data_IF_614650247566
#
_entry.id   IF_614650247566
#
_cell.length_a   1.000
_cell.length_b   1.000
_cell.length_c   1.000
_cell.angle_alpha   90.00
_cell.angle_beta   90.00
_cell.angle_gamma   90.00
#
_symmetry.space_group_name_H-M   'P 1'
#
loop_
_entity.id
_entity.type
_entity.pdbx_description
1 polymer ?
#
# COMPACT_ATOMS: atom_id res chain seq x y z
N UNK A 1 1.03 -14.54 2.12
CA UNK A 1 0.93 -14.14 0.92
C UNK A 1 -0.29 -13.83 1.39
N UNK A 2 -1.05 -12.56 1.42
CA UNK A 2 -1.87 -11.96 2.09
C UNK A 2 -2.82 -12.36 1.42
N UNK A 3 -2.61 -12.29 -0.20
CA UNK A 3 -4.09 -13.16 -1.09
C UNK A 3 -4.53 -14.49 -0.97
N UNK A 4 -3.59 -14.98 0.33
CA UNK A 4 -3.65 -16.73 0.03
C UNK A 4 -4.55 -16.66 1.47
N UNK A 5 -4.61 -15.69 2.55
CA UNK A 5 -5.45 -16.05 3.94
C UNK A 5 -5.87 -14.67 4.02
N UNK A 6 -7.25 -15.25 4.49
CA UNK A 6 -8.62 -14.09 4.51
C UNK A 6 -8.85 -14.16 6.11
N UNK A 7 -8.45 -15.02 6.56
CA UNK A 7 -9.05 -15.35 8.50
C UNK A 7 -7.78 -15.44 9.55
N UNK A 8 -8.05 -14.85 10.40
CA UNK A 8 -7.08 -15.14 11.51
C UNK A 8 -7.03 -16.74 11.93
N UNK A 9 -7.76 -17.33 11.76
CA UNK A 9 -7.77 -19.22 11.65
C UNK A 9 -7.02 -19.24 10.34
N UNK A 10 -6.89 -19.28 9.67
CA UNK A 10 -6.08 -19.26 8.35
C UNK A 10 -4.45 -18.60 8.62
N UNK A 11 -4.55 -17.55 9.07
CA UNK A 11 -2.98 -16.92 9.13
C UNK A 11 -2.32 -17.88 10.12
N UNK A 12 -3.11 -17.82 11.13
CA UNK A 12 -2.24 -19.20 12.22
C UNK A 12 -1.57 -20.41 11.79
N UNK A 13 -2.94 -20.87 11.19
CA UNK A 13 -2.14 -22.46 10.63
C UNK A 13 -1.50 -22.22 9.28
N UNK A 14 -1.25 -20.86 8.72
CA UNK A 14 -0.07 -20.72 8.04
C UNK A 14 1.05 -20.63 8.67
N UNK A 15 1.31 -19.76 9.32
CA UNK A 15 2.73 -19.45 10.53
C UNK A 15 2.86 -21.06 10.93
N UNK A 16 1.92 -21.72 11.86
CA UNK A 16 2.61 -22.39 12.33
C UNK A 16 3.06 -23.70 11.41
N UNK A 17 2.65 -23.25 9.96
CA UNK A 17 3.28 -24.69 8.89
C UNK A 17 4.35 -23.99 7.92
N UNK A 18 4.85 -22.90 8.88
CA UNK A 18 5.90 -22.12 7.91
C UNK A 18 7.43 -22.87 8.55
N UNK A 19 7.85 -23.09 7.35
CA UNK A 19 9.29 -24.30 7.19
C UNK A 19 10.37 -23.27 7.19
N UNK A 20 10.44 -22.37 5.97
CA UNK A 20 11.32 -21.00 5.44
C UNK A 20 10.96 -19.93 5.42
N UNK A 21 11.89 -18.90 5.91
CA UNK A 21 11.84 -17.55 5.89
C UNK A 21 12.13 -17.18 4.28
N UNK A 22 11.33 -16.40 3.70
CA UNK A 22 12.13 -15.50 2.21
C UNK A 22 12.95 -15.11 2.40
N UNK A 23 13.41 -14.58 3.71
CA UNK A 23 14.97 -14.17 4.06
C UNK A 23 15.58 -14.14 5.38
N UNK A 24 16.44 -13.85 5.49
CA UNK A 24 17.04 -13.51 7.18
C UNK A 24 16.69 -12.79 7.62
N UNK A 25 16.32 -12.77 9.19
CA UNK A 25 15.14 -11.68 10.03
C UNK A 25 16.30 -10.10 10.10
N UNK A 26 15.85 -9.10 9.57
CA UNK A 26 16.81 -8.15 10.25
C UNK A 26 17.84 -7.68 8.60
N UNK A 27 17.68 -8.49 7.64
CA UNK A 27 18.21 -8.33 6.43
C UNK A 27 17.74 -7.87 5.38
N UNK A 28 16.70 -7.85 5.32
CA UNK A 28 15.82 -7.23 4.13
C UNK A 28 14.04 -6.63 4.83
N UNK A 29 13.51 -5.76 3.89
CA UNK A 29 11.79 -5.62 4.29
C UNK A 29 11.33 -5.51 3.34
N UNK A 30 10.00 -6.65 4.10
CA UNK A 30 8.54 -6.89 3.24
C UNK A 30 7.57 -6.75 3.76
N UNK A 31 6.47 -5.59 3.85
CA UNK A 31 5.27 -5.30 3.90
C UNK A 31 4.52 -6.65 4.17
N UNK A 32 4.46 -6.98 5.39
CA UNK A 32 3.08 -8.09 5.01
C UNK A 32 2.02 -8.01 6.25
N UNK A 33 1.09 -8.18 6.03
CA UNK A 33 0.21 -8.25 7.11
C UNK A 33 0.00 -9.57 8.04
N UNK A 34 0.62 -10.25 7.67
CA UNK A 34 0.92 -10.97 8.89
C UNK A 34 1.92 -10.76 9.77
N UNK A 35 2.58 -9.86 9.94
CA UNK A 35 3.30 -9.80 10.79
C UNK A 35 2.35 -8.89 12.21
N UNK A 36 1.34 -7.73 11.31
CA UNK A 36 0.62 -7.39 12.26
C UNK A 36 -0.43 -8.17 12.91
N UNK A 37 -1.27 -9.34 12.34
CA UNK A 37 -2.15 -10.55 13.31
C UNK A 37 -1.09 -11.13 14.15
N UNK A 38 0.36 -11.59 14.56
CA UNK A 38 1.55 -11.82 15.26
C UNK A 38 1.56 -10.76 16.25
N UNK A 39 2.02 -9.28 16.16
CA UNK A 39 2.07 -8.08 17.08
C UNK A 39 0.46 -8.34 17.80
N UNK A 40 -0.44 -8.18 17.23
CA UNK A 40 -2.25 -8.48 17.76
C UNK A 40 -2.01 -9.78 18.99
N UNK A 41 -1.50 -11.29 18.32
CA UNK A 41 -1.48 -12.03 19.56
C UNK A 41 -0.37 -11.64 20.49
N UNK A 42 1.18 -11.50 20.37
CA UNK A 42 1.77 -11.16 21.75
C UNK A 42 0.73 -9.40 22.25
N UNK A 43 0.10 -8.84 22.23
CA UNK A 43 -0.28 -8.19 22.79
C UNK A 43 -0.91 -8.58 23.75
N UNK A 44 -2.20 -9.56 23.16
CA UNK A 44 -3.16 -10.38 23.91
C UNK A 44 -2.49 -11.02 24.70
N UNK A 45 -1.22 -11.88 24.43
CA UNK A 45 -0.73 -13.00 25.57
C UNK A 45 0.11 -12.41 26.57
N UNK A 46 0.82 -10.82 26.46
CA UNK A 46 1.37 -9.61 26.98
C UNK A 46 0.39 -9.16 28.23
N UNK A 47 -0.25 -8.36 27.41
CA UNK A 47 -2.18 -8.28 28.30
C UNK A 47 -2.83 -8.52 29.58
N UNK A 48 -3.05 -10.06 29.15
CA UNK A 48 -4.04 -10.87 28.94
C UNK A 48 -5.55 -10.65 28.53
N UNK A 49 -5.42 -9.37 27.48
CA UNK A 49 -6.86 -8.50 27.29
C UNK A 49 -7.11 -9.37 26.15
N UNK A 50 -8.25 -9.58 25.36
CA UNK A 50 -8.73 -9.46 23.79
C UNK A 50 -8.08 -8.39 23.27
N UNK A 51 -7.39 -8.53 22.14
CA UNK A 51 -6.74 -7.31 21.34
C UNK A 51 -8.13 -6.27 21.09
N UNK A 52 -9.10 -6.51 20.85
CA UNK A 52 -10.53 -5.43 20.62
C UNK A 52 -10.81 -5.01 22.22
N UNK A 53 -10.31 -5.17 23.10
CA UNK A 53 -10.47 -5.04 24.42
C UNK A 53 -9.26 -4.24 25.07
N UNK A 54 -8.39 -4.46 24.76
CA UNK A 54 -6.73 -3.76 24.81
C UNK A 54 -7.18 -2.62 23.85
N UNK A 55 -6.97 -2.56 22.67
CA UNK A 55 -7.55 -1.24 22.09
C UNK A 55 -8.35 -0.13 22.46
N UNK A 56 -9.54 -0.33 23.00
CA UNK A 56 -10.41 0.01 23.64
C UNK A 56 -10.05 0.76 24.82
N UNK A 57 -9.45 0.14 25.42
CA UNK A 57 -9.04 0.58 26.88
C UNK A 57 -8.16 1.04 26.89
N UNK A 58 -6.80 0.98 26.56
CA UNK A 58 -5.30 1.61 26.16
C UNK A 58 -5.33 2.69 25.27
N UNK A 59 -6.04 2.53 24.44
CA UNK A 59 -6.07 3.41 23.12
C UNK A 59 -6.82 4.54 22.77
N UNK A 60 -8.11 3.82 22.38
CA UNK A 60 -9.30 5.04 22.06
C UNK A 60 -9.46 5.78 23.08
N UNK A 61 -10.26 4.77 24.26
CA UNK A 61 -10.90 5.87 25.51
C UNK A 61 -9.67 7.00 26.27
N UNK A 62 -8.44 6.64 26.17
CA UNK A 62 -8.00 7.70 26.20
C UNK A 62 -7.12 8.75 25.33
N UNK A 63 -7.57 8.67 24.22
CA UNK A 63 -7.60 9.67 23.44
C UNK A 63 -8.82 9.98 23.09
N UNK A 64 -10.26 9.78 23.86
CA UNK A 64 -11.59 10.27 23.86
C UNK A 64 -12.38 9.80 21.97
N UNK A 65 -11.74 8.73 21.95
CA UNK A 65 -12.13 8.40 20.53
C UNK A 65 -13.59 7.54 20.45
N UNK A 66 -14.48 8.37 20.93
CA UNK A 66 -15.84 7.45 21.43
C UNK A 66 -16.61 7.26 20.13
N UNK A 67 -16.35 7.57 19.03
CA UNK A 67 -16.93 6.68 17.81
C UNK A 67 -16.30 5.85 17.06
N UNK A 68 -15.17 5.47 17.71
CA UNK A 68 -14.71 4.21 16.88
C UNK A 68 -14.99 3.10 17.28
N UNK A 69 -15.09 2.05 15.89
CA UNK A 69 -15.65 0.59 15.64
C UNK A 69 -14.56 -0.40 15.63
N UNK A 70 -14.46 -1.13 16.29
CA UNK A 70 -13.57 -2.53 16.45
C UNK A 70 -14.35 -3.45 15.81
N UNK A 71 -13.93 -3.91 14.43
CA UNK A 71 -13.98 -5.21 13.69
C UNK A 71 -15.74 -4.90 13.17
N UNK A 72 -16.12 -3.45 12.26
CA UNK A 72 -17.56 -3.38 11.95
C UNK A 72 -17.92 -4.69 10.78
N UNK A 73 -19.55 -4.34 10.97
CA UNK A 73 -19.94 -5.39 9.91
C UNK A 73 -21.65 -4.86 9.41
N UNK A 74 -22.30 -5.62 8.45
CA UNK A 74 -23.15 -5.27 8.05
C UNK A 74 -24.00 -4.45 8.47
N UNK A 75 -24.68 -5.50 10.27
CA UNK A 75 -25.11 -4.27 11.15
C UNK A 75 -24.88 -3.32 11.62
N UNK A 76 -23.60 -2.63 11.88
CA UNK A 76 -23.17 -1.64 12.50
C UNK A 76 -23.79 -0.22 11.85
N UNK A 77 -24.72 0.22 12.64
CA UNK A 77 -25.27 1.27 12.34
C UNK A 77 -24.21 2.80 11.80
N UNK A 78 -24.88 3.36 11.05
CA UNK A 78 -24.03 4.51 10.29
C UNK A 78 -22.93 4.70 9.64
N UNK A 79 -22.27 3.29 9.28
CA UNK A 79 -21.39 2.56 8.32
C UNK A 79 -21.65 3.42 6.94
N UNK A 80 -20.86 3.95 7.16
CA UNK A 80 -20.26 4.37 5.47
C UNK A 80 -19.91 2.78 4.17
N UNK A 81 -20.60 2.49 3.05
CA UNK A 81 -19.66 1.32 2.47
C UNK A 81 -19.49 2.33 1.11
N UNK A 82 -17.94 1.34 1.43
CA UNK A 82 -17.32 1.51 -0.16
C UNK A 82 -17.85 1.13 -1.43
N UNK A 83 -17.34 1.72 -2.38
CA UNK A 83 -17.45 0.91 -3.90
C UNK A 83 -16.54 1.55 -4.76
N UNK A 84 -16.49 0.17 -6.13
CA UNK A 84 -15.69 0.40 -7.36
C UNK A 84 -16.11 1.68 -8.18
N UNK A 85 -15.12 2.06 -8.95
CA UNK A 85 -15.34 2.84 -9.78
C UNK A 85 -16.93 2.80 -10.91
N UNK A 86 -17.21 1.58 -10.77
CA UNK A 86 -18.37 1.28 -11.22
C UNK A 86 -19.44 1.73 -10.54
N UNK A 87 -19.00 2.31 -9.50
CA UNK A 87 -20.54 2.43 -8.20
C UNK A 87 -20.72 1.38 -7.65
N UNK A 88 -20.00 0.13 -8.12
CA UNK A 88 -20.80 -1.39 -7.39
C UNK A 88 -20.22 -1.55 -5.63
N UNK A 89 -21.26 -0.95 -4.76
CA UNK A 89 -20.87 -1.52 -3.61
C UNK A 89 -20.21 -2.87 -3.13
N UNK A 90 -19.10 -2.29 -2.22
CA UNK A 90 -18.48 -3.50 -1.39
C UNK A 90 -19.55 -4.13 -0.59
N UNK A 91 -19.01 -5.53 -0.04
CA UNK A 91 -19.61 -6.06 0.99
C UNK A 91 -18.85 -6.12 2.41
N UNK A 92 -19.47 -5.78 3.33
CA UNK A 92 -18.84 -5.45 4.87
C UNK A 92 -18.36 -6.55 5.77
N UNK A 93 -17.46 -7.18 5.03
CA UNK A 93 -16.87 -8.78 5.78
C UNK A 93 -15.76 -8.39 6.84
N UNK A 94 -15.61 -8.20 7.78
CA UNK A 94 -14.23 -8.65 8.74
C UNK A 94 -13.96 -9.25 8.38
N UNK A 95 -13.00 -10.09 7.46
CA UNK A 95 -12.15 -11.84 7.84
C UNK A 95 -11.13 -11.43 9.27
N UNK A 96 -10.66 -10.66 8.81
CA UNK A 96 -9.89 -11.05 10.31
C UNK A 96 -10.04 -9.43 11.25
N UNK A 97 -9.74 -9.88 12.82
CA UNK A 97 -10.64 -9.08 13.69
C UNK A 97 -9.11 -8.14 14.54
N UNK A 98 -9.63 -7.48 15.11
CA UNK A 98 -9.23 -6.14 15.45
C UNK A 98 -8.78 -5.10 14.19
N UNK A 99 -9.91 -4.75 13.51
CA UNK A 99 -9.47 -3.26 12.41
C UNK A 99 -10.66 -2.50 13.30
N UNK A 100 -9.70 -1.34 12.97
CA UNK A 100 -10.36 0.12 13.70
C UNK A 100 -10.85 0.55 12.60
N UNK A 101 -12.29 1.13 12.69
CA UNK A 101 -12.97 1.95 11.69
C UNK A 101 -13.08 3.31 12.56
N UNK A 102 -13.04 4.77 12.17
CA UNK A 102 -13.08 5.91 12.43
C UNK A 102 -13.36 6.59 11.64
N UNK A 103 -13.79 8.07 12.36
CA UNK A 103 -14.35 9.21 11.68
C UNK A 103 -12.78 9.94 11.98
N UNK A 104 -13.49 11.29 11.21
CA UNK A 104 -12.40 12.29 10.88
C UNK A 104 -12.04 12.82 11.95
N UNK A 105 -12.95 12.84 12.92
CA UNK A 105 -12.78 13.20 14.28
C UNK A 105 -12.39 12.47 15.06
N UNK A 106 -12.30 11.40 15.28
CA UNK A 106 -11.49 10.01 16.48
C UNK A 106 -10.24 10.09 15.51
N UNK A 107 -9.74 10.50 14.31
CA UNK A 107 -8.21 10.12 13.78
C UNK A 107 -7.41 11.41 13.95
N UNK A 108 -8.33 12.82 14.15
CA UNK A 108 -7.69 13.96 14.41
C UNK A 108 -7.30 13.74 16.01
N UNK A 109 -8.57 13.32 16.86
CA UNK A 109 -8.33 12.82 18.24
C UNK A 109 -6.60 11.66 18.38
N UNK A 110 -6.94 11.20 17.86
CA UNK A 110 -5.44 10.17 18.07
C UNK A 110 -4.21 10.46 17.58
N UNK A 111 -4.47 11.61 16.74
CA UNK A 111 -3.09 12.20 16.29
C UNK A 111 -2.50 13.23 17.01
N UNK A 112 -3.47 13.77 18.19
CA UNK A 112 -3.04 14.94 19.08
C UNK A 112 -2.89 14.19 20.26
N UNK A 113 -3.77 12.87 20.37
CA UNK A 113 -3.05 11.95 21.87
C UNK A 113 -1.56 11.72 21.48
N UNK A 114 -1.18 10.79 20.31
CA UNK A 114 -0.26 10.19 19.78
C UNK A 114 0.47 11.65 20.34
N UNK A 115 1.10 12.57 19.53
CA UNK A 115 1.56 13.59 19.86
C UNK A 115 1.84 14.35 21.44
N UNK A 116 1.00 14.27 22.09
CA UNK A 116 0.93 14.62 23.40
C UNK A 116 1.81 13.90 24.45
N UNK A 117 2.24 12.46 24.16
CA UNK A 117 3.12 11.57 24.83
C UNK A 117 2.04 11.07 25.51
N UNK A 118 0.93 10.85 25.63
CA UNK A 118 -0.69 10.13 26.25
C UNK A 118 -0.34 8.73 26.49
N UNK A 119 0.14 7.58 24.98
CA UNK A 119 0.03 6.60 24.48
C UNK A 119 1.47 5.97 25.02
N UNK A 120 2.41 6.91 24.61
CA UNK A 120 4.11 6.43 24.30
C UNK A 120 4.56 7.30 24.41
N UNK A 121 5.93 7.88 24.51
CA UNK A 121 6.81 8.43 24.93
C UNK A 121 7.57 9.33 23.40
N UNK A 122 8.00 10.02 23.86
CA UNK A 122 8.46 10.88 22.92
C UNK A 122 9.92 9.90 22.24
N UNK A 123 10.65 9.59 22.56
CA UNK A 123 11.59 8.92 22.91
C UNK A 123 10.57 7.35 21.64
N UNK A 124 9.66 6.91 22.62
CA UNK A 124 9.20 5.41 21.46
C UNK A 124 8.67 5.68 20.22
N UNK A 125 7.74 7.25 20.08
CA UNK A 125 7.70 7.80 18.94
C UNK A 125 8.67 7.90 18.10
N UNK A 126 10.11 8.30 18.17
CA UNK A 126 11.17 8.23 17.93
C UNK A 126 11.58 7.45 16.82
N UNK A 127 11.59 5.96 17.54
CA UNK A 127 11.43 4.83 17.40
C UNK A 127 10.56 4.18 16.20
N UNK A 128 9.20 4.26 17.02
CA UNK A 128 8.10 3.82 15.60
C UNK A 128 8.67 5.13 14.16
N UNK A 129 8.92 6.01 14.21
CA UNK A 129 9.54 6.67 12.97
C UNK A 129 10.40 6.20 12.48
N UNK A 130 11.36 5.14 12.45
CA UNK A 130 12.72 4.52 12.03
C UNK A 130 11.89 4.03 10.80
N UNK A 131 12.39 4.11 10.02
CA UNK A 131 12.09 3.26 8.48
C UNK A 131 13.51 2.20 8.64
N UNK A 132 13.37 1.14 7.85
CA UNK A 132 14.43 -0.07 8.05
C UNK A 132 15.56 0.69 7.09
N UNK A 133 14.79 1.36 5.89
CA UNK A 133 15.46 1.87 4.59
C UNK A 133 14.83 3.26 4.39
N UNK A 134 15.60 4.08 3.72
CA UNK A 134 14.83 5.69 3.10
C UNK A 134 13.61 5.43 2.45
N UNK A 135 13.42 4.29 1.62
CA UNK A 135 12.37 3.78 0.80
C UNK A 135 11.46 3.29 1.29
N UNK A 136 11.36 2.76 2.38
CA UNK A 136 10.58 1.94 3.15
C UNK A 136 9.55 2.98 4.15
N UNK A 137 8.42 2.04 4.55
CA UNK A 137 7.71 2.44 5.63
C UNK A 137 7.91 1.78 6.98
N UNK A 138 7.86 2.96 8.30
CA UNK A 138 8.05 2.49 9.82
C UNK A 138 6.62 2.33 10.23
N UNK A 139 6.51 1.61 11.23
CA UNK A 139 5.59 1.82 11.91
C UNK A 139 4.50 2.71 11.97
N UNK A 140 5.04 4.36 11.89
CA UNK A 140 4.24 5.68 11.74
C UNK A 140 3.94 5.46 10.16
N UNK A 141 4.14 5.21 9.46
CA UNK A 141 4.06 5.28 7.96
C UNK A 141 5.37 5.97 7.15
N UNK A 142 5.76 7.16 6.87
CA UNK A 142 6.25 7.90 6.60
C UNK A 142 6.72 8.87 7.30
N UNK A 143 7.94 9.46 7.28
CA UNK A 143 8.27 10.60 8.23
C UNK A 143 9.95 11.57 7.80
N UNK A 144 9.65 12.62 7.60
CA UNK A 144 10.91 13.43 6.78
C UNK A 144 11.33 14.15 8.50
N UNK A 145 12.45 13.83 8.58
CA UNK A 145 13.14 15.04 9.47
C UNK A 145 14.42 15.95 8.80
N UNK A 146 14.69 17.40 9.11
CA UNK A 146 15.59 17.81 8.64
C UNK A 146 16.21 18.65 9.87
N UNK A 147 17.64 18.35 9.82
CA UNK A 147 18.71 18.69 11.35
C UNK A 147 17.67 18.09 12.61
N UNK A 148 17.09 16.68 12.53
CA UNK A 148 16.55 15.85 13.63
C UNK A 148 15.32 16.27 14.56
N UNK A 149 14.96 17.67 13.32
CA UNK A 149 13.29 17.85 13.81
C UNK A 149 12.35 17.56 12.20
N UNK A 150 11.19 16.98 13.60
CA UNK A 150 10.23 16.57 12.20
C UNK A 150 9.54 17.65 11.68
N UNK A 151 9.40 17.27 10.25
CA UNK A 151 8.97 18.26 9.64
C UNK A 151 7.39 17.17 9.09
N UNK A 152 7.47 16.02 8.72
CA UNK A 152 5.58 15.65 8.57
C UNK A 152 6.10 14.40 9.32
N UNK A 153 4.70 13.29 9.61
CA UNK A 153 4.56 12.12 9.32
C UNK A 153 3.56 11.97 8.34
N UNK A 154 3.11 11.14 7.88
CA UNK A 154 2.09 10.90 6.98
C UNK A 154 2.00 9.13 7.13
N UNK A 155 0.80 8.62 6.82
CA UNK A 155 0.39 7.44 6.66
C UNK A 155 -0.81 7.46 5.79
N UNK A 156 -0.81 6.36 5.02
CA UNK A 156 -1.73 5.75 4.02
C UNK A 156 -2.42 4.74 4.89
N UNK A 157 -3.96 4.28 4.99
CA UNK A 157 -4.47 3.18 4.62
C UNK A 157 -5.32 2.46 3.48
N UNK A 158 -5.53 1.31 2.86
CA UNK A 158 -6.93 1.05 2.01
C UNK A 158 -7.36 -0.30 2.44
N UNK A 159 -8.16 -0.22 2.76
CA UNK A 159 -9.18 -1.79 2.61
C UNK A 159 -10.19 -1.60 1.86
N UNK A 160 -10.61 -2.89 1.23
CA UNK A 160 -11.46 -3.14 -0.22
C UNK A 160 -11.61 -1.20 -0.93
N UNK A 161 -12.60 -0.67 -0.93
CA UNK A 161 -12.44 0.23 -1.70
C UNK A 161 -12.49 1.76 -1.06
N UNK A 162 -12.38 1.78 0.59
CA UNK A 162 -12.06 2.99 1.62
C UNK A 162 -10.47 3.20 0.99
N UNK A 163 -10.15 4.64 1.40
CA UNK A 163 -8.59 5.07 1.55
C UNK A 163 -8.78 6.14 2.87
N UNK A 164 -7.59 5.74 3.05
CA UNK A 164 -7.48 6.99 4.10
C UNK A 164 -5.84 7.62 4.41
N UNK A 165 -5.90 8.84 4.26
CA UNK A 165 -4.67 9.37 4.16
C UNK A 165 -4.81 10.43 5.62
N UNK A 166 -3.46 10.35 6.59
CA UNK A 166 -3.01 11.18 7.56
C UNK A 166 -1.90 12.02 7.38
N UNK A 167 -2.11 13.23 7.44
CA UNK A 167 -0.59 14.08 7.43
C UNK A 167 -0.61 14.59 8.74
N UNK A 168 0.48 14.84 9.52
CA UNK A 168 0.82 15.89 10.98
C UNK A 168 1.96 16.31 10.26
N UNK A 169 1.97 18.35 10.22
CA UNK A 169 2.82 18.97 10.08
C UNK A 169 2.89 19.56 10.80
N UNK A 170 3.88 19.91 12.28
CA UNK A 170 4.28 20.51 13.20
C UNK A 170 4.88 21.90 12.97
N UNK A 171 5.17 22.10 12.14
CA UNK A 171 4.95 23.68 11.51
C UNK A 171 4.97 23.59 10.26
N UNK A 172 3.76 24.39 10.21
CA UNK A 172 3.18 25.46 11.06
C UNK A 172 2.35 24.94 12.03
N UNK A 173 1.99 23.46 11.76
CA UNK A 173 1.27 22.85 12.90
C UNK A 173 -0.12 22.67 12.61
N UNK A 174 -0.67 21.81 11.49
CA UNK A 174 -1.84 21.30 10.99
C UNK A 174 -2.01 20.16 11.05
N UNK A 175 -3.02 19.48 10.87
CA UNK A 175 -3.38 17.81 10.61
C UNK A 175 -4.01 17.67 9.10
N UNK A 176 -4.01 17.23 8.39
CA UNK A 176 -4.62 17.12 7.09
C UNK A 176 -4.93 15.62 7.12
N UNK A 177 -6.07 15.21 6.91
CA UNK A 177 -7.18 13.91 7.26
C UNK A 177 -8.51 13.80 5.71
N UNK A 178 -7.64 13.26 5.14
CA UNK A 178 -8.84 11.99 3.98
C UNK A 178 -9.11 11.33 4.48
N UNK A 179 -10.55 10.92 4.53
CA UNK A 179 -11.76 9.67 4.51
C UNK A 179 -12.20 9.55 3.12
N UNK A 180 -12.03 8.00 2.27
CA UNK A 180 -12.67 8.11 0.76
C UNK A 180 -13.50 6.64 0.90
N UNK A 181 -14.67 6.65 0.62
CA UNK A 181 -15.22 5.29 -0.02
C UNK A 181 -15.31 4.98 -1.10
N UNK A 182 -14.37 5.74 -1.94
CA UNK A 182 -14.29 4.89 -3.28
C UNK A 182 -12.57 5.37 -3.50
N UNK A 183 -12.23 4.20 -3.62
CA UNK A 183 -10.75 4.10 -3.93
C UNK A 183 -10.02 4.66 -5.33
N UNK A 184 -9.20 5.86 -5.00
CA UNK A 184 -8.84 6.94 -6.36
C UNK A 184 -7.31 6.49 -6.63
N UNK A 185 -6.92 6.20 -5.30
CA UNK A 185 -5.40 6.09 -5.15
C UNK A 185 -4.12 7.18 -5.46
N UNK A 186 -5.37 8.53 -5.07
CA UNK A 186 -4.38 9.77 -5.42
C UNK A 186 -4.36 10.57 -3.82
N UNK A 187 -4.94 10.62 -3.20
CA UNK A 187 -4.83 10.88 -1.19
C UNK A 187 -3.52 11.78 -1.01
N UNK A 188 -2.35 10.92 -1.24
CA UNK A 188 -1.29 11.78 -0.88
C UNK A 188 -0.82 12.97 -1.85
N UNK A 189 -1.55 12.49 -3.00
CA UNK A 189 -1.14 14.42 -4.16
C UNK A 189 -2.33 15.55 -3.56
N UNK A 190 -3.39 14.71 -3.00
CA UNK A 190 -4.46 15.78 -2.36
C UNK A 190 -3.97 16.18 -1.22
N UNK A 191 -3.14 15.73 -0.20
CA UNK A 191 -2.76 15.97 0.81
C UNK A 191 -1.40 16.80 0.62
N UNK A 192 -0.67 16.47 -0.36
CA UNK A 192 0.36 17.70 -1.00
C UNK A 192 0.15 18.82 -1.70
N UNK A 193 -0.94 18.57 -2.67
CA UNK A 193 -1.99 20.04 -2.89
C UNK A 193 -2.34 20.50 -1.49
N UNK A 194 -2.94 20.45 -0.38
CA UNK A 194 -3.57 20.97 0.40
C UNK A 194 -2.27 21.40 1.55
N UNK A 195 -1.09 20.56 1.80
CA UNK A 195 -0.19 21.11 2.30
C UNK A 195 0.62 22.37 1.22
N UNK A 196 0.71 22.29 0.60
CA UNK A 196 1.20 23.69 -0.58
C UNK A 196 0.27 24.76 -0.65
N UNK A 197 -1.04 24.75 -0.59
CA UNK A 197 -2.29 25.77 -0.47
C UNK A 197 -2.11 26.06 1.24
N UNK A 198 -1.74 25.56 1.98
CA UNK A 198 -1.81 25.91 3.64
C UNK A 198 -0.35 26.63 3.52
N UNK A 199 0.45 26.72 3.05
CA UNK A 199 1.80 27.26 3.16
C UNK A 199 2.16 28.48 1.84
N UNK A 200 1.04 28.48 1.01
CA UNK A 200 1.12 29.72 0.28
C UNK A 200 2.17 29.63 -0.94
N UNK A 201 2.40 27.88 -1.16
CA UNK A 201 3.14 27.37 -2.44
C UNK A 201 2.63 27.28 -3.62
N UNK A 202 3.08 27.21 -4.71
CA UNK A 202 2.83 26.89 -5.60
C UNK A 202 2.16 25.35 -5.86
N UNK A 203 1.49 24.68 -6.13
CA UNK A 203 0.44 23.48 -6.45
C UNK A 203 -0.41 23.17 -7.50
N UNK A 204 -0.11 21.85 -8.05
CA UNK A 204 -0.77 21.18 -8.88
C UNK A 204 -1.88 20.71 -8.52
N UNK A 205 -3.15 20.30 -9.55
CA UNK A 205 -3.85 19.79 -9.08
C UNK A 205 -3.99 18.44 -9.12
N UNK A 206 -4.19 17.69 -8.57
CA UNK A 206 -4.48 16.20 -8.75
C UNK A 206 -4.92 15.58 -9.59
N UNK A 207 -4.47 14.73 -10.26
CA UNK A 207 -4.96 14.21 -11.42
C UNK A 207 -5.50 12.67 -11.24
N UNK A 208 -6.45 12.14 -11.69
CA UNK A 208 -6.59 11.05 -11.88
C UNK A 208 -5.65 9.66 -11.96
N UNK A 209 -5.57 8.67 -11.51
CA UNK A 209 -4.69 7.70 -11.90
C UNK A 209 -5.09 7.11 -12.72
N UNK A 210 -4.05 6.55 -13.79
CA UNK A 210 -5.17 5.79 -14.94
C UNK A 210 -4.98 3.96 -14.52
N UNK A 211 -4.63 3.50 -13.61
CA UNK A 211 -4.36 2.47 -12.90
C UNK A 211 -5.54 1.43 -12.47
N UNK A 212 -6.43 1.97 -11.52
CA UNK A 212 -7.92 1.24 -11.96
C UNK A 212 -8.42 1.45 -12.67
N UNK A 213 -8.74 2.26 -13.57
CA UNK A 213 -9.22 2.35 -14.92
C UNK A 213 -9.06 1.20 -15.97
N UNK A 214 -7.71 1.47 -16.38
CA UNK A 214 -7.01 0.10 -17.19
C UNK A 214 -6.76 -1.01 -15.94
N UNK A 215 -6.94 -1.18 -15.10
CA UNK A 215 -7.34 -2.36 -14.68
C UNK A 215 -8.49 -2.97 -14.70
N UNK A 216 -9.43 -1.99 -14.60
CA UNK A 216 -10.95 -2.66 -14.80
C UNK A 216 -11.28 -2.78 -16.55
N UNK A 217 -10.44 -1.85 -17.33
CA UNK A 217 -11.19 -2.30 -18.64
C UNK A 217 -9.99 -3.52 -19.25
N UNK A 218 -8.97 -3.76 -18.72
CA UNK A 218 -8.06 -4.90 -18.97
C UNK A 218 -8.89 -6.13 -18.63
N UNK A 219 -9.49 -6.10 -17.19
CA UNK A 219 -10.40 -7.03 -16.79
C UNK A 219 -11.52 -7.75 -17.18
N UNK A 220 -12.30 -6.85 -17.26
CA UNK A 220 -13.22 -6.70 -18.14
C UNK A 220 -13.74 -7.40 -19.70
N UNK A 221 -12.49 -6.52 -20.88
CA UNK A 221 -13.09 -6.52 -21.88
C UNK A 221 -11.66 -6.75 -22.25
N UNK A 222 -10.49 -7.29 -21.91
CA UNK A 222 -9.45 -7.79 -22.30
C UNK A 222 -8.36 -7.09 -22.62
N UNK A 223 -7.26 -7.31 -23.04
CA UNK A 223 -6.26 -6.28 -23.10
C UNK A 223 -5.77 -5.44 -24.01
N UNK A 224 -6.11 -5.46 -25.59
CA UNK A 224 -6.43 -4.85 -26.62
C UNK A 224 -7.40 -3.81 -26.49
N UNK A 225 -8.70 -3.38 -25.31
CA UNK A 225 -9.38 -2.67 -25.03
C UNK A 225 -9.04 -1.81 -24.01
N UNK A 226 -8.37 -2.64 -23.07
CA UNK A 226 -7.86 -1.39 -21.85
C UNK A 226 -6.45 -0.28 -22.57
N UNK A 227 -5.65 -1.14 -23.94
CA UNK A 227 -4.87 -0.49 -25.00
C UNK A 227 -5.64 0.74 -25.40
N UNK A 228 -6.55 0.51 -26.22
CA UNK A 228 -7.57 1.68 -27.20
C UNK A 228 -7.71 2.52 -25.90
N UNK A 229 -8.27 2.09 -24.60
CA UNK A 229 -8.70 2.89 -24.09
C UNK A 229 -6.92 3.69 -23.30
N UNK A 230 -5.89 3.04 -22.91
CA UNK A 230 -4.95 3.76 -22.51
C UNK A 230 -4.58 4.79 -23.44
N UNK A 231 -4.69 4.39 -25.06
CA UNK A 231 -4.26 5.43 -25.91
C UNK A 231 -5.30 6.88 -25.92
N UNK A 232 -6.49 6.61 -25.95
CA UNK A 232 -7.61 7.43 -26.08
C UNK A 232 -7.50 8.26 -24.76
N UNK A 233 -7.16 8.19 -23.45
CA UNK A 233 -7.14 9.17 -23.06
C UNK A 233 -5.69 9.66 -23.01
N UNK A 234 -4.57 9.13 -22.92
CA UNK A 234 -3.80 10.03 -23.70
C UNK A 234 -3.45 10.99 -24.18
N UNK A 235 -4.56 11.02 -25.43
CA UNK A 235 -4.63 11.83 -26.54
C UNK A 235 -5.68 13.15 -25.87
N UNK A 236 -6.78 12.60 -25.47
CA UNK A 236 -7.90 13.35 -25.65
C UNK A 236 -8.37 13.84 -23.43
N UNK A 237 -7.68 12.95 -22.69
CA UNK A 237 -7.90 13.30 -21.48
C UNK A 237 -6.56 13.67 -20.67
N UNK A 238 -5.61 14.32 -21.39
CA UNK A 238 -4.32 14.29 -20.93
C UNK A 238 -4.68 15.26 -19.55
N UNK A 239 -5.07 15.86 -19.49
CA UNK A 239 -6.27 17.05 -18.50
C UNK A 239 -6.54 16.36 -17.18
N UNK A 240 -7.11 15.05 -17.32
CA UNK A 240 -8.20 14.63 -16.18
C UNK A 240 -7.22 13.16 -15.55
N UNK A 241 -6.12 12.85 -16.44
CA UNK A 241 -5.28 11.73 -15.60
C UNK A 241 -4.30 11.88 -15.88
N UNK A 242 -3.34 11.56 -14.72
CA UNK A 242 -2.42 11.60 -14.04
C UNK A 242 -1.11 10.81 -15.17
N UNK A 243 -0.08 11.04 -15.66
CA UNK A 243 0.61 10.22 -16.62
C UNK A 243 2.13 10.42 -16.01
N UNK A 244 2.17 10.92 -14.71
CA UNK A 244 3.88 11.17 -14.34
C UNK A 244 4.21 10.15 -13.80
N UNK A 245 3.22 9.10 -13.68
CA UNK A 245 3.79 7.47 -12.35
C UNK A 245 3.19 6.65 -13.43
N UNK A 246 3.11 6.88 -15.19
CA UNK A 246 2.84 5.92 -15.87
C UNK A 246 3.38 4.67 -15.77
N UNK A 247 5.21 4.81 -15.73
CA UNK A 247 6.04 3.90 -15.52
C UNK A 247 5.23 2.60 -14.29
N UNK A 248 5.04 3.05 -13.09
CA UNK A 248 4.85 2.26 -11.98
C UNK A 248 3.31 2.14 -11.91
N UNK A 249 2.37 2.60 -12.51
CA UNK A 249 0.87 2.18 -13.24
C UNK A 249 0.86 1.14 -13.77
N UNK A 250 1.31 1.43 -14.79
CA UNK A 250 1.04 0.21 -15.92
C UNK A 250 2.01 -1.32 -14.89
N UNK A 251 3.07 -1.26 -14.72
CA UNK A 251 4.02 -1.86 -14.21
C UNK A 251 2.92 -2.55 -12.86
N UNK A 252 2.46 -2.06 -12.00
CA UNK A 252 1.49 -2.62 -11.07
C UNK A 252 -0.13 -3.16 -11.39
N UNK A 253 -0.31 -2.36 -12.82
CA UNK A 253 -1.91 -2.97 -13.17
C UNK A 253 -1.38 -4.47 -13.85
N UNK A 254 -0.13 -4.69 -14.47
CA UNK A 254 0.75 -6.16 -15.18
C UNK A 254 0.64 -6.99 -13.98
N UNK A 255 1.34 -6.44 -13.17
CA UNK A 255 1.33 -7.52 -11.83
C UNK A 255 0.02 -8.10 -11.69
N UNK A 256 -0.90 -7.09 -10.87
CA UNK A 256 -2.11 -7.15 -10.20
C UNK A 256 -2.74 -8.12 -11.78
N UNK A 257 -2.71 -8.02 -12.75
CA UNK A 257 -3.15 -9.16 -13.44
C UNK A 257 -2.62 -10.45 -13.73
N UNK A 258 -1.38 -10.71 -12.82
CA UNK A 258 -0.97 -11.85 -12.78
C UNK A 258 -1.78 -12.40 -11.85
N UNK A 259 -1.69 -11.95 -10.52
CA UNK A 259 -2.43 -12.14 -9.68
C UNK A 259 -3.88 -12.37 -9.66
N UNK A 260 -4.63 -12.17 -10.89
CA UNK A 260 -5.92 -12.71 -11.22
C UNK A 260 -6.35 -13.57 -11.98
N UNK A 261 -5.41 -14.38 -12.28
CA UNK A 261 -4.83 -15.57 -13.41
C UNK A 261 -4.72 -15.09 -14.34
N UNK A 262 -4.61 -13.65 -15.09
CA UNK A 262 -4.87 -13.53 -16.18
C UNK A 262 -3.62 -12.93 -16.60
N UNK A 263 -2.99 -13.97 -16.64
CA UNK A 263 -1.31 -14.45 -17.31
C UNK A 263 -0.62 -13.66 -18.48
N UNK A 264 -1.93 -13.82 -19.57
CA UNK A 264 -1.63 -13.50 -21.03
C UNK A 264 -1.35 -12.35 -21.00
N UNK A 265 -2.49 -11.58 -20.66
CA UNK A 265 -2.54 -9.89 -20.14
C UNK A 265 -2.05 -8.85 -19.80
N UNK A 266 -1.55 -9.91 -17.91
CA UNK A 266 -0.46 -9.43 -17.61
C UNK A 266 0.84 -9.29 -18.01
N UNK A 267 1.20 -10.26 -18.63
CA UNK A 267 2.56 -10.39 -19.35
C UNK A 267 2.25 -9.53 -20.54
N UNK A 268 1.71 -9.60 -21.35
CA UNK A 268 1.29 -8.80 -22.70
C UNK A 268 1.65 -6.97 -22.23
N UNK A 269 0.84 -6.86 -20.91
CA UNK A 269 1.17 -5.47 -20.58
C UNK A 269 2.92 -5.08 -20.00
N UNK A 270 2.96 -6.09 -19.19
CA UNK A 270 4.47 -5.95 -18.75
C UNK A 270 5.63 -6.14 -19.90
N UNK A 271 5.59 -6.62 -21.09
CA UNK A 271 6.27 -6.92 -22.20
C UNK A 271 6.29 -4.88 -22.94
N UNK A 272 4.83 -4.66 -22.85
CA UNK A 272 4.35 -3.15 -23.55
C UNK A 272 5.32 -2.42 -22.60
N UNK A 273 5.22 -2.26 -21.25
CA UNK A 273 5.63 -1.80 -20.21
C UNK A 273 7.16 -1.87 -20.02
N UNK A 274 8.11 -2.88 -20.61
CA UNK A 274 9.37 -2.76 -20.99
C UNK A 274 10.06 -1.76 -22.07
N UNK A 275 9.21 -2.10 -23.10
CA UNK A 275 9.17 -1.32 -24.69
C UNK A 275 9.25 0.30 -24.02
N UNK A 276 8.05 0.60 -23.11
CA UNK A 276 7.74 1.99 -23.01
C UNK A 276 9.52 2.42 -22.32
N UNK A 277 9.85 1.78 -21.20
CA UNK A 277 10.75 2.10 -20.27
C UNK A 277 12.16 1.47 -20.42
N UNK A 278 12.45 1.60 -20.73
CA UNK A 278 13.64 0.39 -21.35
C UNK A 278 14.84 0.48 -20.43
N UNK A 279 14.68 1.83 -20.01
CA UNK A 279 15.90 1.91 -18.49
C UNK A 279 15.37 1.16 -17.43
N UNK A 280 14.46 0.53 -16.77
CA UNK A 280 13.90 0.74 -15.85
C UNK A 280 14.39 -0.65 -15.39
N UNK A 281 15.17 -0.97 -14.16
CA UNK A 281 15.32 -2.66 -14.41
C UNK A 281 14.39 -3.58 -13.31
N UNK A 282 13.97 -2.69 -13.01
CA UNK A 282 12.60 -3.29 -12.32
C UNK A 282 11.36 -3.78 -12.92
N UNK A 283 11.36 -3.17 -14.18
CA UNK A 283 10.43 -4.12 -15.06
C UNK A 283 10.85 -5.43 -15.77
N UNK A 284 12.32 -5.12 -16.04
CA UNK A 284 13.04 -6.66 -16.51
C UNK A 284 12.95 -7.46 -15.36
N UNK A 285 13.11 -7.02 -14.02
CA UNK A 285 13.36 -7.77 -12.77
C UNK A 285 11.86 -8.55 -12.74
N UNK A 286 10.86 -7.82 -12.88
CA UNK A 286 9.60 -8.63 -12.76
C UNK A 286 8.87 -9.53 -14.19
N UNK A 287 9.85 -9.25 -15.50
CA UNK A 287 9.60 -10.06 -16.57
C UNK A 287 10.42 -11.17 -15.97
N UNK A 288 11.56 -11.65 -15.78
CA UNK A 288 12.13 -12.12 -15.47
C UNK A 288 11.74 -13.34 -14.88
N UNK A 289 11.20 -13.09 -13.49
CA UNK A 289 10.78 -13.87 -12.41
C UNK A 289 9.51 -14.17 -13.31
N UNK A 290 8.74 -13.74 -14.01
CA UNK A 290 7.66 -14.75 -14.67
C UNK A 290 7.47 -15.31 -15.73
N UNK A 291 8.81 -15.16 -16.49
CA UNK A 291 8.85 -15.93 -17.42
C UNK A 291 9.88 -17.28 -16.99
N UNK A 292 10.47 -17.41 -15.54
CA UNK A 292 11.11 -17.96 -15.27
C UNK A 292 10.00 -19.02 -14.34
N UNK A 293 9.14 -18.69 -13.55
CA UNK A 293 7.58 -19.21 -13.37
C UNK A 293 6.99 -19.54 -14.20
N UNK A 294 6.67 -19.13 -15.24
CA UNK A 294 6.28 -19.74 -16.34
C UNK A 294 6.91 -20.89 -17.16
N UNK A 295 8.37 -21.00 -16.23
CA UNK A 295 9.39 -22.34 -17.36
C UNK A 295 9.74 -21.97 -18.73
N UNK A 296 9.73 -20.69 -19.30
CA UNK A 296 10.98 -19.56 -19.89
C UNK A 296 11.97 -19.70 -19.66
N UNK A 297 13.02 -20.30 -19.96
CA UNK A 297 14.19 -20.53 -19.17
C UNK A 297 15.14 -19.28 -19.82
N UNK A 298 14.49 -19.33 -21.36
CA UNK A 298 15.49 -18.62 -22.20
C UNK A 298 14.83 -17.09 -21.91
N UNK A 299 14.09 -16.50 -21.97
CA UNK A 299 13.03 -15.17 -21.68
C UNK A 299 13.55 -14.73 -20.21
N UNK A 300 13.55 -15.68 -19.43
CA UNK A 300 13.81 -15.74 -18.09
C UNK A 300 15.57 -14.66 -17.59
N UNK A 301 16.72 -16.28 -18.63
CA UNK A 301 18.12 -15.38 -18.54
C UNK A 301 18.27 -14.00 -19.50
N UNK A 302 17.47 -14.10 -20.32
CA UNK A 302 17.44 -12.69 -21.31
C UNK A 302 17.76 -11.63 -20.21
N UNK A 303 16.19 -11.10 -19.49
CA UNK A 303 15.28 -10.29 -18.75
C UNK A 303 16.07 -10.02 -17.65
N UNK A 304 17.14 -11.10 -16.87
CA UNK A 304 17.87 -11.06 -15.57
C UNK A 304 19.46 -10.30 -15.98
N UNK A 305 19.79 -10.71 -17.68
CA UNK A 305 20.65 -10.07 -17.95
C UNK A 305 20.95 -8.53 -17.92
N UNK A 306 19.55 -8.14 -18.76
CA UNK A 306 19.27 -6.83 -18.68
C UNK A 306 19.02 -6.21 -17.39
N UNK A 307 18.46 -6.63 -16.69
CA UNK A 307 18.89 -6.31 -15.18
C UNK A 307 20.05 -5.90 -14.70
N UNK A 308 21.44 -6.83 -15.00
CA UNK A 308 22.65 -6.45 -14.77
C UNK A 308 22.93 -5.29 -15.60
N UNK A 309 22.71 -5.62 -16.65
CA UNK A 309 23.24 -4.52 -18.14
C UNK A 309 23.09 -2.69 -17.38
N UNK A 310 21.59 -3.04 -17.09
CA UNK A 310 20.81 -1.83 -15.74
C UNK A 310 21.59 -1.34 -14.96
N UNK A 311 21.72 -2.62 -13.76
CA UNK A 311 22.07 -2.34 -12.42
C UNK A 311 23.08 -3.65 -12.18
N UNK A 312 24.40 -3.19 -12.46
CA UNK A 312 25.18 -4.26 -12.24
C UNK A 312 25.24 -4.77 -10.85
N UNK A 313 25.16 -3.65 -9.79
CA UNK A 313 24.88 -4.02 -8.19
C UNK A 313 23.79 -5.03 -8.20
N UNK A 314 22.95 -5.36 -8.72
CA UNK A 314 22.03 -6.23 -8.08
C UNK A 314 22.09 -7.54 -8.25
N UNK A 315 22.04 -8.07 -6.94
CA UNK A 315 22.86 -9.10 -6.36
C UNK A 315 21.67 -10.29 -6.62
N UNK A 316 20.41 -10.13 -6.50
CA UNK A 316 19.12 -11.04 -6.37
C UNK A 316 18.88 -11.81 -8.00
N UNK A 317 19.29 -10.58 -9.23
CA UNK A 317 19.54 -10.96 -10.77
C UNK A 317 20.62 -12.09 -11.03
N UNK A 318 21.86 -11.67 -10.03
CA UNK A 318 23.07 -12.47 -10.16
C UNK A 318 22.70 -14.02 -9.80
N UNK A 319 21.94 -13.83 -8.76
CA UNK A 319 21.83 -15.00 -7.74
C UNK A 319 20.80 -16.13 -9.06
N UNK A 320 20.00 -15.23 -9.19
CA UNK A 320 18.73 -16.31 -10.45
C UNK A 320 19.49 -16.93 -11.48
N UNK A 321 20.73 -15.85 -12.10
CA UNK A 321 21.19 -16.32 -13.43
C UNK A 321 22.09 -17.58 -12.99
N UNK A 322 22.66 -17.58 -11.85
CA UNK A 322 23.71 -18.69 -11.42
C UNK A 322 22.50 -19.85 -11.46
N UNK A 323 21.55 -19.86 -10.90
CA UNK A 323 20.48 -21.08 -10.45
C UNK A 323 19.54 -21.58 -12.10
N UNK A 324 20.37 -20.63 -12.59
CA UNK A 324 19.57 -20.71 -14.25
C UNK A 324 20.39 -21.33 -15.29
N UNK A 325 21.73 -21.26 -15.20
CA UNK A 325 22.89 -22.13 -15.79
C UNK A 325 22.89 -23.47 -15.74
#
# INVERSE_FOLDING_TARGET
DYNKVQTDAEVWQYLKGLKKLQFAPGTKYNYNNVDVFLRKRIIQKVSGMSYAAFVEKKMLQPCGMNTAVIDPSAETPNFTRSFDESYVQDDLETNMSGWVAVTTEDLYKWVQCLNSGKLISEQGLAELSESFKPSSQSPLGYSAFDNGELQFRYHHGQSDNFEAGVAWIPDPGYTIILLTNNRCNELGDHINAIDAILRGNEFEIPRRSIELSLRAKIFHEGYEAGMVFLNDIRRNEADIFNFKQEENELLETGEWLLQMNRHKDGLRLLEYTATRFPESPRIYMKLAMVFEDLGNKEKAVKNYLKVKELEPQNELAAERLEQLE
#
